data_IF_169478645550
#
_entry.id   IF_169478645550
#
_cell.length_a   1.000
_cell.length_b   1.000
_cell.length_c   1.000
_cell.angle_alpha   90.00
_cell.angle_beta   90.00
_cell.angle_gamma   90.00
#
_symmetry.space_group_name_H-M   'P 1'
#
loop_
_entity.id
_entity.type
_entity.pdbx_description
1 polymer ?
#
# COMPACT_ATOMS: atom_id res chain seq x y z
N UNK A 1 5.60 -12.12 -11.84
CA UNK A 1 4.01 -11.24 -12.49
C UNK A 1 3.56 -10.09 -11.64
N UNK A 2 4.42 -10.01 -10.62
CA UNK A 2 3.92 -8.29 -10.07
C UNK A 2 4.07 -7.34 -10.65
N UNK A 3 4.90 -7.45 -11.81
CA UNK A 3 5.77 -6.13 -12.42
C UNK A 3 4.66 -5.92 -13.61
N UNK A 4 4.27 -7.39 -14.17
CA UNK A 4 3.15 -6.92 -14.82
C UNK A 4 2.03 -6.72 -15.01
N UNK A 5 1.26 -6.36 -13.96
CA UNK A 5 -0.17 -6.58 -12.94
C UNK A 5 0.32 -4.84 -12.76
N UNK A 6 1.44 -4.36 -11.85
CA UNK A 6 1.77 -2.91 -11.41
C UNK A 6 1.93 -2.35 -12.92
N UNK A 7 2.51 -2.58 -14.06
CA UNK A 7 1.86 -2.17 -15.44
C UNK A 7 0.79 -1.73 -15.93
N UNK A 8 0.14 -2.98 -15.60
CA UNK A 8 -1.40 -2.34 -15.99
C UNK A 8 -1.82 -1.66 -15.59
N UNK A 9 -2.29 -1.70 -13.99
CA UNK A 9 -2.18 -0.80 -13.43
C UNK A 9 -2.36 0.13 -13.68
N UNK A 10 -0.81 1.40 -13.89
CA UNK A 10 -0.03 2.39 -14.27
C UNK A 10 -0.85 2.75 -15.62
N UNK A 11 -0.76 1.81 -16.41
CA UNK A 11 -1.52 2.03 -17.88
C UNK A 11 -3.11 2.66 -17.89
N UNK A 12 -3.74 1.55 -16.75
CA UNK A 12 -5.01 2.01 -16.37
C UNK A 12 -5.46 3.36 -15.71
N UNK A 13 -4.58 3.77 -14.93
CA UNK A 13 -4.45 4.81 -14.10
C UNK A 13 -3.74 5.86 -15.36
N UNK A 14 -3.35 6.29 -15.98
CA UNK A 14 -2.83 6.91 -16.87
C UNK A 14 -4.28 7.19 -17.85
N UNK A 15 -4.78 6.35 -18.29
CA UNK A 15 -6.00 6.76 -19.43
C UNK A 15 -7.14 7.27 -18.40
N UNK A 16 -7.30 6.94 -17.40
CA UNK A 16 -8.01 7.89 -16.19
C UNK A 16 -7.44 9.33 -15.85
N UNK A 17 -6.44 9.77 -15.91
CA UNK A 17 -5.77 10.68 -15.64
C UNK A 17 -5.78 11.75 -17.14
N UNK A 18 -5.28 10.76 -17.94
CA UNK A 18 -5.38 11.96 -19.06
C UNK A 18 -6.85 11.94 -19.50
N UNK A 19 -8.36 11.78 -19.18
CA UNK A 19 -9.64 11.38 -19.51
C UNK A 19 -10.07 13.05 -18.93
N UNK A 20 -9.69 12.44 -17.40
CA UNK A 20 -10.73 13.32 -16.38
C UNK A 20 -9.53 14.12 -15.22
N UNK A 21 -8.49 13.71 -15.24
CA UNK A 21 -7.36 14.64 -14.68
C UNK A 21 -6.84 13.70 -13.38
N UNK A 22 -6.35 14.15 -12.68
CA UNK A 22 -5.51 13.87 -11.76
C UNK A 22 -6.27 13.46 -10.37
N UNK A 23 -7.41 14.01 -10.17
CA UNK A 23 -8.35 14.14 -8.78
C UNK A 23 -9.01 12.91 -9.01
N UNK A 24 -9.38 13.00 -10.34
CA UNK A 24 -10.07 11.90 -11.00
C UNK A 24 -9.82 10.59 -10.73
N UNK A 25 -8.89 10.49 -11.39
CA UNK A 25 -7.80 9.34 -11.22
C UNK A 25 -7.61 8.61 -9.83
N UNK A 26 -7.24 9.88 -8.85
CA UNK A 26 -6.59 8.68 -7.48
C UNK A 26 -8.14 8.91 -7.03
N UNK A 27 -9.05 9.45 -6.90
CA UNK A 27 -10.25 8.50 -6.56
C UNK A 27 -10.75 6.97 -7.07
N UNK A 28 -11.01 7.01 -8.36
CA UNK A 28 -10.84 5.86 -9.17
C UNK A 28 -9.93 4.96 -8.78
N UNK A 29 -8.54 5.17 -8.32
CA UNK A 29 -7.74 4.00 -8.03
C UNK A 29 -7.95 3.94 -6.30
N UNK A 30 -8.43 4.55 -5.90
CA UNK A 30 -8.45 4.03 -4.20
C UNK A 30 -9.45 3.80 -4.21
N UNK A 31 -10.48 4.04 -4.58
CA UNK A 31 -11.87 2.78 -4.91
C UNK A 31 -11.31 1.70 -5.27
N UNK A 32 -10.57 1.29 -6.27
CA UNK A 32 -9.70 0.07 -6.77
C UNK A 32 -9.28 -0.50 -5.76
N UNK A 33 -8.24 0.17 -5.16
CA UNK A 33 -7.87 -0.38 -4.18
C UNK A 33 -7.68 -0.60 -2.63
N UNK A 34 -9.27 -0.30 -2.42
CA UNK A 34 -9.68 -0.52 -1.18
C UNK A 34 -10.60 -2.05 -1.37
N UNK A 35 -10.93 -2.28 -2.63
CA UNK A 35 -12.15 -3.32 -2.86
C UNK A 35 -10.72 -4.68 -3.07
N UNK A 36 -9.68 -4.19 -4.10
CA UNK A 36 -8.41 -5.19 -4.11
C UNK A 36 -7.96 -5.60 -2.80
N UNK A 37 -7.10 -5.14 -2.19
CA UNK A 37 -6.71 -4.80 -1.12
C UNK A 37 -7.09 -5.97 0.26
N UNK A 38 -8.85 -5.77 0.28
CA UNK A 38 -9.56 -6.69 0.91
C UNK A 38 -9.94 -8.23 -0.02
N UNK A 39 -9.92 -8.10 -1.43
CA UNK A 39 -9.41 -9.58 -1.81
C UNK A 39 -8.72 -10.41 -2.14
N UNK A 40 -6.84 -9.82 -1.54
CA UNK A 40 -5.48 -9.78 -1.64
C UNK A 40 -5.34 -10.29 -0.58
N UNK A 41 -5.96 -9.54 0.54
CA UNK A 41 -5.88 -10.30 2.11
C UNK A 41 -6.78 -11.51 2.41
N UNK A 42 -7.85 -11.64 1.99
CA UNK A 42 -8.42 -12.89 2.33
C UNK A 42 -7.51 -13.90 1.32
N UNK A 43 -7.60 -13.93 0.13
CA UNK A 43 -6.41 -14.97 -0.74
C UNK A 43 -5.50 -14.90 0.05
N UNK A 44 -4.57 -14.35 0.73
CA UNK A 44 -3.00 -14.78 1.27
C UNK A 44 -3.89 -15.28 2.57
N UNK A 45 -4.67 -14.80 3.12
CA UNK A 45 -4.94 -15.73 4.68
C UNK A 45 -5.53 -16.94 4.10
N UNK A 46 -5.98 -17.39 3.25
CA UNK A 46 -6.68 -18.83 2.56
C UNK A 46 -5.55 -19.39 2.44
N UNK A 47 -4.75 -19.02 1.63
CA UNK A 47 -3.37 -19.73 0.71
C UNK A 47 -2.51 -20.28 1.77
N UNK A 48 -2.39 -19.20 3.00
CA UNK A 48 -1.18 -19.34 3.93
C UNK A 48 -1.59 -19.90 5.29
N UNK A 49 -2.78 -20.12 5.51
CA UNK A 49 -3.72 -20.83 6.57
C UNK A 49 -3.54 -19.51 7.67
N UNK A 50 -3.37 -18.69 7.17
CA UNK A 50 -3.37 -17.06 8.81
C UNK A 50 -5.33 -17.37 9.36
N UNK A 51 -5.02 -17.32 10.75
CA UNK A 51 -6.56 -17.26 11.20
C UNK A 51 -7.01 -15.37 11.26
N UNK A 52 -8.16 -15.66 10.98
CA UNK A 52 -9.05 -14.10 11.65
C UNK A 52 -8.00 -13.43 12.69
N UNK A 53 -8.16 -12.27 13.05
CA UNK A 53 -7.88 -11.91 14.26
C UNK A 53 -6.73 -12.30 15.01
N UNK A 54 -5.72 -12.33 14.06
CA UNK A 54 -4.35 -12.67 14.46
C UNK A 54 -3.15 -11.59 15.16
N UNK A 55 -3.68 -10.55 15.29
CA UNK A 55 -3.07 -9.09 15.53
C UNK A 55 -2.05 -8.80 14.43
N UNK A 56 -1.03 -7.96 15.06
CA UNK A 56 -0.10 -7.44 14.04
C UNK A 56 1.01 -8.21 13.56
N UNK A 57 1.48 -9.69 14.18
CA UNK A 57 2.22 -10.31 13.44
C UNK A 57 1.29 -10.93 12.43
N UNK A 58 0.07 -11.32 12.19
CA UNK A 58 -0.52 -11.28 11.40
C UNK A 58 -0.62 -10.71 9.94
N UNK A 59 -0.53 -9.61 10.51
CA UNK A 59 -0.84 -8.56 9.39
C UNK A 59 1.16 -8.44 8.67
N UNK A 60 1.80 -8.47 9.65
CA UNK A 60 3.51 -8.62 8.81
C UNK A 60 3.63 -9.37 8.14
N UNK A 61 3.44 -10.98 8.36
CA UNK A 61 2.90 -11.95 7.83
C UNK A 61 2.39 -11.66 5.95
N UNK A 62 1.09 -11.26 6.13
CA UNK A 62 0.38 -10.79 5.00
C UNK A 62 1.29 -9.87 3.97
N UNK A 63 1.81 -8.85 4.99
CA UNK A 63 2.04 -7.69 3.97
C UNK A 63 3.45 -8.20 3.25
N UNK A 64 4.16 -9.26 3.96
CA UNK A 64 5.15 -9.94 3.54
C UNK A 64 4.86 -10.66 1.59
N UNK A 65 3.46 -11.19 1.84
CA UNK A 65 3.39 -12.03 0.52
C UNK A 65 2.30 -10.80 -0.56
N UNK A 66 1.87 -9.79 -0.06
CA UNK A 66 1.22 -8.65 -0.73
C UNK A 66 1.93 -8.87 -2.18
N UNK A 67 1.38 -8.34 -3.39
CA UNK A 67 2.08 -8.51 -4.83
C UNK A 67 3.02 -7.95 -4.98
N UNK A 68 2.86 -6.65 -4.68
CA UNK A 68 3.61 -5.47 -3.64
C UNK A 68 5.02 -5.58 -3.39
N UNK A 69 5.03 -6.88 -2.60
CA UNK A 69 5.97 -7.05 -1.48
C UNK A 69 7.59 -7.71 -2.71
N UNK A 70 6.68 -8.30 -3.90
CA UNK A 70 7.79 -8.35 -4.82
C UNK A 70 8.32 -7.87 -5.96
N UNK A 71 8.21 -6.66 -5.83
CA UNK A 71 8.20 -5.18 -6.55
C UNK A 71 9.11 -4.12 -5.84
N UNK A 72 8.54 -4.03 -4.29
CA UNK A 72 9.22 -3.24 -3.74
C UNK A 72 10.05 -3.31 -2.62
N UNK A 73 11.30 -2.65 -2.07
CA UNK A 73 11.79 -2.94 -0.53
C UNK A 73 11.11 -2.43 0.48
N UNK A 74 11.14 -2.83 1.52
CA UNK A 74 9.73 -3.01 2.83
C UNK A 74 10.74 -2.68 4.33
N UNK A 75 10.70 -2.56 5.17
CA UNK A 75 11.17 -3.25 6.74
C UNK A 75 9.73 -2.77 7.56
N UNK A 76 10.37 -3.56 8.73
CA UNK A 76 9.43 -3.16 9.88
C UNK A 76 10.48 -2.56 10.48
N UNK A 77 10.27 -1.68 11.12
CA UNK A 77 10.87 -0.57 12.01
C UNK A 77 10.51 -0.45 13.95
N UNK A 78 9.08 -1.08 13.75
CA UNK A 78 8.76 -1.16 15.28
C UNK A 78 8.03 -2.27 15.12
N UNK A 79 8.01 -3.48 15.96
CA UNK A 79 7.03 -4.66 16.03
C UNK A 79 6.62 -4.78 17.29
N UNK A 80 5.64 -4.24 18.65
CA UNK A 80 5.78 -4.62 19.38
C UNK A 80 4.28 -5.08 19.66
N UNK A 81 3.81 -5.58 20.90
CA UNK A 81 2.24 -6.06 21.09
C UNK A 81 0.78 -5.41 20.86
N UNK A 82 1.54 -3.69 20.64
CA UNK A 82 -0.06 -2.88 20.07
C UNK A 82 0.38 -1.88 19.08
N UNK A 83 2.21 -1.91 18.58
CA UNK A 83 1.85 -0.91 17.25
C UNK A 83 3.02 -1.59 16.92
N UNK A 84 2.77 -1.65 14.68
CA UNK A 84 3.72 -2.08 13.63
C UNK A 84 3.79 -0.49 13.30
N UNK A 85 5.15 0.07 13.31
CA UNK A 85 6.07 0.90 11.84
C UNK A 85 6.14 0.04 10.96
N UNK A 86 5.82 0.40 9.66
CA UNK A 86 6.23 -0.35 8.52
C UNK A 86 6.60 0.71 7.63
N UNK A 87 7.72 0.82 6.67
CA UNK A 87 8.35 1.69 5.90
C UNK A 87 8.54 0.87 4.42
N UNK A 88 8.25 1.73 3.62
CA UNK A 88 8.38 1.50 1.91
C UNK A 88 9.95 2.00 1.41
N UNK A 89 10.98 1.34 1.86
CA UNK A 89 11.95 2.27 1.69
C UNK A 89 12.39 2.37 0.00
N UNK A 90 11.83 1.03 -0.97
CA UNK A 90 11.63 2.09 -1.84
C UNK A 90 10.49 1.86 -3.16
N UNK A 91 10.00 2.48 -3.38
CA UNK A 91 8.85 2.50 -4.50
C UNK A 91 8.64 2.07 -5.77
N UNK A 92 8.55 1.24 -6.84
CA UNK A 92 8.50 1.30 -8.10
C UNK A 92 7.56 2.12 -8.76
N UNK A 93 6.67 2.59 -8.17
CA UNK A 93 6.06 3.94 -8.80
C UNK A 93 6.89 4.93 -8.33
N UNK A 94 6.80 5.32 -7.49
CA UNK A 94 7.76 6.73 -7.79
C UNK A 94 8.96 6.85 -8.36
N UNK A 95 9.59 5.71 -8.46
CA UNK A 95 10.70 5.48 -8.86
C UNK A 95 10.50 4.96 -10.39
N UNK A 96 9.70 4.69 -10.94
CA UNK A 96 9.31 4.77 -13.21
C UNK A 96 8.79 5.96 -12.99
N UNK A 97 8.16 7.19 -11.97
CA UNK A 97 7.93 8.13 -12.21
C UNK A 97 8.76 9.33 -12.24
N UNK A 98 9.86 9.50 -11.37
CA UNK A 98 10.91 10.08 -11.25
C UNK A 98 12.05 9.52 -12.85
N UNK A 99 11.63 8.65 -13.27
CA UNK A 99 13.01 8.14 -14.45
C UNK A 99 12.04 8.37 -15.62
N UNK A 100 10.35 8.43 -15.41
CA UNK A 100 10.05 9.15 -16.93
C UNK A 100 9.45 10.43 -16.79
N UNK A 101 10.47 11.33 -15.66
CA UNK A 101 10.28 12.95 -15.49
C UNK A 101 9.08 13.23 -15.39
N UNK A 102 8.22 12.21 -15.39
CA UNK A 102 6.64 13.14 -14.12
C UNK A 102 6.73 13.35 -12.94
N UNK A 103 5.69 14.16 -12.30
CA UNK A 103 5.52 14.21 -10.91
C UNK A 103 5.22 13.43 -10.33
N UNK A 104 5.64 13.48 -8.68
CA UNK A 104 5.18 12.29 -8.29
C UNK A 104 3.85 12.35 -7.66
N UNK A 105 3.74 10.96 -8.04
CA UNK A 105 2.52 10.31 -7.33
C UNK A 105 2.00 10.60 -5.81
N UNK A 106 0.65 11.05 -6.28
CA UNK A 106 -0.12 11.49 -4.79
C UNK A 106 -0.61 10.11 -4.06
N UNK A 107 0.15 9.22 -3.60
CA UNK A 107 -0.02 8.44 -3.20
C UNK A 107 -1.20 7.82 -1.46
N UNK A 108 -0.61 9.08 -1.11
CA UNK A 108 -1.42 9.03 0.36
C UNK A 108 -3.13 8.37 0.32
N UNK A 109 -3.99 9.06 -0.62
CA UNK A 109 -5.46 8.81 -0.30
C UNK A 109 -5.61 7.38 -0.46
N UNK A 110 -5.04 6.54 -1.72
CA UNK A 110 -5.34 5.45 -2.07
C UNK A 110 -4.79 4.45 -0.98
N UNK A 111 -3.18 4.99 -0.56
CA UNK A 111 -2.40 4.29 0.46
C UNK A 111 -3.69 4.10 1.81
N UNK A 112 -4.32 5.49 2.05
CA UNK A 112 -4.71 4.90 3.66
C UNK A 112 -6.10 4.27 3.05
N UNK A 113 -7.07 3.97 2.22
CA UNK A 113 -7.57 3.24 2.07
C UNK A 113 -7.49 1.58 1.84
N UNK A 114 -6.22 1.29 1.11
CA UNK A 114 -5.52 0.32 0.51
C UNK A 114 -4.71 -0.48 1.93
N UNK A 115 -4.32 0.54 2.92
CA UNK A 115 -3.69 -0.71 4.21
C UNK A 115 -4.44 -0.47 5.07
N UNK A 116 -5.90 0.50 4.80
CA UNK A 116 -6.88 -0.10 6.54
C UNK A 116 -7.59 -0.88 6.33
N UNK A 117 -8.06 -1.48 4.91
CA UNK A 117 -8.78 -2.13 4.34
C UNK A 117 -7.91 -3.62 4.37
N UNK A 118 -6.92 -3.94 3.94
CA UNK A 118 -5.55 -4.70 3.47
C UNK A 118 -5.91 -5.55 5.43
N UNK A 119 -5.50 -4.14 6.71
CA UNK A 119 -5.49 -4.49 7.74
C UNK A 119 -6.35 -5.35 7.94
N UNK A 120 -7.25 -4.48 8.41
CA UNK A 120 -8.94 -4.83 8.81
C UNK A 120 -9.53 -5.81 8.42
N UNK A 121 -9.40 -6.56 7.08
CA UNK A 121 -9.43 -7.59 6.58
C UNK A 121 -9.07 -9.02 7.29
N UNK A 122 -7.48 -8.69 8.01
CA UNK A 122 -6.66 -10.37 8.76
C UNK A 122 -7.01 -9.68 10.08
N UNK A 123 -7.26 -8.11 10.72
CA UNK A 123 -7.77 -8.39 12.14
C UNK A 123 -8.68 -6.72 12.18
N UNK A 124 -9.74 -6.77 12.14
CA UNK A 124 -10.94 -6.19 12.36
C UNK A 124 -10.60 -4.92 13.36
N UNK A 125 -9.77 -5.05 14.58
CA UNK A 125 -9.16 -4.19 15.55
C UNK A 125 -8.40 -3.36 14.63
N UNK A 126 -7.65 -3.46 14.16
CA UNK A 126 -6.36 -2.87 13.67
C UNK A 126 -6.88 -1.72 13.21
N UNK A 127 -6.35 -0.23 13.45
CA UNK A 127 -6.44 1.04 13.11
C UNK A 127 -4.97 1.16 12.13
N UNK A 128 -5.35 1.95 11.21
CA UNK A 128 -4.06 2.25 10.34
C UNK A 128 -4.27 3.78 10.38
N UNK A 129 -2.79 4.00 10.90
CA UNK A 129 -2.23 5.68 10.30
C UNK A 129 -1.30 6.22 9.40
N UNK A 130 -1.64 7.17 8.28
CA UNK A 130 -0.60 7.19 7.65
C UNK A 130 0.62 8.17 8.48
N UNK A 131 1.81 7.55 8.40
CA UNK A 131 2.85 9.14 8.94
C UNK A 131 3.25 9.49 8.16
N UNK A 132 3.76 9.35 7.09
CA UNK A 132 4.10 10.00 5.89
C UNK A 132 3.76 9.33 4.60
N UNK A 133 3.10 10.02 3.17
CA UNK A 133 3.21 9.38 2.39
C UNK A 133 3.14 10.69 1.10
N UNK A 134 3.66 10.52 -0.29
CA UNK A 134 3.01 11.68 -1.00
C UNK A 134 2.10 11.45 -0.95
N UNK A 135 1.85 13.08 -1.52
CA UNK A 135 2.21 14.45 -1.63
C UNK A 135 3.04 14.77 -0.35
N UNK A 136 2.87 14.48 1.01
CA UNK A 136 3.01 15.61 2.17
C UNK A 136 4.89 15.82 2.21
N UNK A 137 4.59 17.29 2.62
CA UNK A 137 5.93 17.96 2.12
C UNK A 137 7.31 17.52 2.91
N UNK A 138 7.19 16.34 3.80
CA UNK A 138 7.94 16.06 5.19
C UNK A 138 8.66 14.73 4.60
N UNK A 139 8.76 14.51 3.73
CA UNK A 139 9.81 12.93 3.67
C UNK A 139 11.06 12.56 3.70
N UNK A 140 11.25 11.50 4.62
CA UNK A 140 12.50 11.66 4.50
C UNK A 140 13.19 10.75 2.84
N UNK A 141 14.58 10.89 2.26
CA UNK A 141 15.15 10.67 1.44
C UNK A 141 15.06 9.31 1.27
N UNK A 142 15.18 8.59 2.66
CA UNK A 142 15.33 7.11 3.19
C UNK A 142 14.16 5.89 2.41
N UNK A 143 12.79 6.77 2.50
CA UNK A 143 11.50 5.98 2.53
C UNK A 143 10.84 6.79 1.39
N UNK A 144 9.89 5.97 1.36
CA UNK A 144 8.73 6.50 0.37
C UNK A 144 7.36 6.55 0.95
N UNK A 145 7.29 5.62 1.51
CA UNK A 145 6.17 5.93 2.40
C UNK A 145 5.99 5.29 4.32
N UNK A 146 5.32 5.73 5.20
CA UNK A 146 5.36 5.28 6.67
C UNK A 146 4.47 5.18 7.47
N UNK A 147 4.02 3.96 7.93
CA UNK A 147 2.68 3.46 7.89
C UNK A 147 2.65 2.97 9.61
N UNK A 148 2.04 3.54 10.35
CA UNK A 148 1.39 2.91 12.02
C UNK A 148 0.25 1.78 11.54
N UNK A 149 0.55 1.16 12.16
CA UNK A 149 -0.09 0.18 12.62
C UNK A 149 -0.94 -0.34 14.13
N UNK A 150 -1.64 -0.25 14.71
CA UNK A 150 -1.84 -0.39 16.12
C UNK A 150 -3.67 -0.98 16.05
N UNK A 151 -3.94 -1.49 17.87
CA UNK A 151 -4.84 -2.45 18.33
C UNK A 151 -4.88 -1.97 19.44
#
# INVERSE_FOLDING_TARGET
MSKRWLAHDGVWFQCVENKYGMEEAVEMDARAWDRFAQIEAARIMKLHKIPPDGGLPALVKALELRQYSFLNKKEVVELSENKLIFRMTTCRVQATRKWKKMPEFPCKPVGILEYSSFAKTIDSRIKTRCLTCHPDNNHSDEYNCEWEFSI
#
